data_IF_702020719118
#
_entry.id   IF_702020719118
#
_cell.length_a   1.000
_cell.length_b   1.000
_cell.length_c   1.000
_cell.angle_alpha   90.00
_cell.angle_beta   90.00
_cell.angle_gamma   90.00
#
_symmetry.space_group_name_H-M   'P 1'
#
loop_
_entity.id
_entity.type
_entity.pdbx_description
1 polymer ?
#
# COMPACT_ATOMS: atom_id res chain seq x y z
N UNK A 1 -10.58 -14.58 -1.79
CA UNK A 1 -10.75 -16.32 -1.79
C UNK A 1 -11.55 -16.30 -0.79
N UNK A 2 -13.00 -16.87 -1.35
CA UNK A 2 -13.72 -16.98 -0.09
C UNK A 2 -13.73 -18.18 1.12
N UNK A 3 -13.32 -17.13 2.60
CA UNK A 3 -13.96 -17.90 3.34
C UNK A 3 -15.03 -16.71 4.59
N UNK A 4 -15.85 -16.66 4.27
CA UNK A 4 -16.52 -15.84 5.57
C UNK A 4 -17.87 -15.83 5.18
N UNK A 5 -18.85 -17.22 4.96
CA UNK A 5 -20.04 -17.07 4.94
C UNK A 5 -20.70 -17.64 6.54
N UNK A 6 -20.99 -17.06 7.56
CA UNK A 6 -22.14 -17.58 8.53
C UNK A 6 -22.61 -15.77 9.67
N UNK A 7 -23.92 -15.29 8.78
CA UNK A 7 -24.50 -14.85 9.21
C UNK A 7 -25.39 -15.09 8.52
N UNK A 8 -26.63 -15.23 8.76
CA UNK A 8 -28.48 -15.64 7.69
C UNK A 8 -28.87 -14.45 8.43
N UNK A 9 -29.46 -13.42 7.91
CA UNK A 9 -30.48 -13.49 6.96
C UNK A 9 -31.87 -13.01 7.61
N UNK A 10 -32.53 -11.79 7.67
CA UNK A 10 -34.23 -11.26 7.34
C UNK A 10 -34.42 -10.14 6.40
N UNK A 11 -35.17 -11.65 5.27
CA UNK A 11 -35.80 -11.27 4.48
C UNK A 11 -35.86 -10.12 3.52
N UNK A 12 -36.25 -10.27 2.08
CA UNK A 12 -37.03 -10.42 1.28
C UNK A 12 -36.48 -10.62 -0.28
N UNK A 13 -37.15 -10.88 -0.67
CA UNK A 13 -36.97 -11.36 -2.27
C UNK A 13 -37.47 -10.67 -2.91
N UNK A 14 -37.62 -10.37 -4.34
CA UNK A 14 -38.43 -10.83 -5.28
C UNK A 14 -38.09 -11.67 -6.50
N UNK A 15 -38.22 -12.91 -7.00
CA UNK A 15 -38.57 -13.76 -8.39
C UNK A 15 -37.57 -13.11 -9.17
N UNK A 16 -37.42 -14.46 -9.74
CA UNK A 16 -36.64 -14.32 -11.04
C UNK A 16 -37.45 -14.21 -12.04
N UNK A 17 -37.23 -13.30 -13.27
CA UNK A 17 -37.88 -13.53 -14.80
C UNK A 17 -36.47 -14.26 -15.17
N UNK A 18 -36.53 -14.75 -16.41
CA UNK A 18 -35.69 -15.32 -17.48
C UNK A 18 -35.79 -14.52 -18.63
N UNK A 19 -34.71 -13.94 -18.83
CA UNK A 19 -34.58 -13.07 -20.36
C UNK A 19 -33.11 -13.59 -21.08
N UNK A 20 -33.03 -14.13 -22.32
CA UNK A 20 -31.82 -14.30 -22.76
C UNK A 20 -31.87 -12.67 -23.39
N UNK A 21 -30.17 -12.29 -23.68
CA UNK A 21 -29.45 -11.20 -24.00
C UNK A 21 -28.58 -10.36 -23.52
N UNK A 22 -27.07 -10.71 -24.07
CA UNK A 22 -25.92 -9.94 -23.64
C UNK A 22 -26.10 -10.04 -22.28
N UNK A 23 -24.91 -10.64 -22.06
CA UNK A 23 -24.06 -11.18 -20.72
C UNK A 23 -23.39 -10.02 -20.10
N UNK A 24 -23.49 -9.55 -19.26
CA UNK A 24 -23.44 -8.11 -18.65
C UNK A 24 -22.35 -8.21 -17.77
N UNK A 25 -20.71 -7.78 -18.12
CA UNK A 25 -20.01 -8.21 -17.23
C UNK A 25 -20.04 -8.34 -15.73
N UNK A 26 -20.00 -9.62 -14.89
CA UNK A 26 -19.90 -9.61 -13.74
C UNK A 26 -19.58 -8.32 -12.35
N UNK A 27 -19.96 -8.08 -11.55
CA UNK A 27 -19.56 -6.62 -11.13
C UNK A 27 -18.23 -5.94 -10.36
N UNK A 28 -17.43 -7.58 -10.34
CA UNK A 28 -15.87 -7.44 -10.34
C UNK A 28 -14.92 -6.72 -11.75
N UNK A 29 -15.38 -7.50 -12.94
CA UNK A 29 -15.30 -7.06 -14.01
C UNK A 29 -15.45 -5.67 -14.56
N UNK A 30 -16.59 -4.89 -13.80
CA UNK A 30 -17.25 -3.91 -14.19
C UNK A 30 -16.11 -2.66 -13.40
N UNK A 31 -15.42 -3.11 -12.43
CA UNK A 31 -14.61 -2.82 -11.37
C UNK A 31 -13.22 -2.34 -11.75
N UNK A 32 -12.85 -3.65 -12.19
CA UNK A 32 -11.80 -3.74 -13.10
C UNK A 32 -11.26 -2.56 -13.86
N UNK A 33 -12.35 -2.70 -15.18
CA UNK A 33 -12.50 -1.81 -16.48
C UNK A 33 -12.62 -0.78 -16.04
N UNK A 34 -13.44 0.20 -15.18
CA UNK A 34 -13.20 1.44 -14.09
C UNK A 34 -12.06 1.61 -13.36
N UNK A 35 -11.03 1.05 -13.65
CA UNK A 35 -9.81 1.37 -13.37
C UNK A 35 -8.73 2.03 -14.22
N UNK A 36 -8.87 0.67 -14.92
CA UNK A 36 -8.13 0.84 -16.54
C UNK A 36 -8.88 1.95 -17.18
N UNK A 37 -9.70 2.23 -16.73
CA UNK A 37 -10.55 3.85 -17.88
C UNK A 37 -9.84 5.10 -16.90
N UNK A 38 -10.19 4.69 -16.04
CA UNK A 38 -9.90 5.94 -14.92
C UNK A 38 -8.56 6.43 -15.75
N UNK A 39 -7.65 5.61 -15.83
CA UNK A 39 -5.75 5.46 -15.66
C UNK A 39 -5.44 5.97 -17.09
N UNK A 40 -6.03 5.48 -18.24
CA UNK A 40 -5.96 5.80 -19.23
C UNK A 40 -4.65 4.82 -19.63
N UNK A 41 -4.75 3.70 -19.26
CA UNK A 41 -3.79 2.90 -19.18
C UNK A 41 -3.65 2.16 -20.77
N UNK A 42 -2.26 2.42 -21.57
CA UNK A 42 -2.06 1.65 -22.76
C UNK A 42 -1.86 0.17 -22.81
N UNK A 43 -0.89 -0.62 -21.77
CA UNK A 43 -0.89 -1.87 -21.29
C UNK A 43 -1.18 -2.06 -20.13
N UNK A 44 -1.57 -3.47 -20.12
CA UNK A 44 -1.72 -4.46 -18.24
C UNK A 44 -0.42 -5.09 -18.38
N UNK A 45 -0.18 -5.57 -17.14
CA UNK A 45 0.35 -6.39 -16.80
C UNK A 45 -0.29 -7.52 -16.21
N UNK A 46 -0.48 -8.54 -15.81
CA UNK A 46 -1.32 -9.78 -15.40
C UNK A 46 -0.64 -10.70 -15.20
N UNK A 47 -1.19 -11.81 -14.88
CA UNK A 47 -0.77 -13.23 -14.56
C UNK A 47 -2.46 -13.90 -15.78
N UNK A 48 -1.95 -15.04 -16.20
CA UNK A 48 -3.08 -15.38 -16.40
C UNK A 48 -4.15 -16.19 -16.21
N UNK A 49 -4.17 -16.16 -14.65
CA UNK A 49 -5.70 -16.77 -14.39
C UNK A 49 -6.02 -15.19 -13.91
N UNK A 50 -5.94 -13.74 -14.00
CA UNK A 50 -6.67 -12.75 -13.79
C UNK A 50 -6.71 -11.57 -15.29
N UNK A 51 -5.62 -12.28 -16.39
CA UNK A 51 -5.80 -11.19 -17.90
C UNK A 51 -7.81 -11.55 -18.35
N UNK A 52 -7.96 -12.44 -17.83
CA UNK A 52 -9.90 -12.20 -18.27
C UNK A 52 -10.36 -11.42 -17.78
N UNK A 53 -9.83 -10.76 -16.33
CA UNK A 53 -10.74 -9.71 -15.94
C UNK A 53 -10.41 -8.35 -16.42
N UNK A 54 -9.51 -8.27 -17.87
CA UNK A 54 -9.21 -6.99 -18.02
C UNK A 54 -10.55 -6.65 -19.18
N UNK A 55 -10.28 -5.39 -19.58
CA UNK A 55 -11.17 -5.02 -20.97
C UNK A 55 -10.55 -5.56 -22.01
N UNK A 56 -11.45 -5.92 -23.19
CA UNK A 56 -11.30 -6.87 -23.94
C UNK A 56 -10.00 -5.66 -25.27
N UNK A 57 -9.58 -5.89 -25.77
CA UNK A 57 -8.31 -4.79 -26.72
C UNK A 57 -7.61 -4.28 -26.24
N UNK A 58 -7.29 -4.40 -24.33
CA UNK A 58 -5.92 -3.87 -23.82
C UNK A 58 -4.81 -4.06 -24.20
N UNK A 59 -3.80 -3.98 -24.69
CA UNK A 59 -2.61 -4.67 -24.86
C UNK A 59 -2.00 -5.45 -23.31
N UNK A 60 -1.99 -6.99 -23.17
CA UNK A 60 -1.56 -7.39 -21.89
C UNK A 60 -0.22 -8.17 -22.19
N UNK A 61 0.53 -8.14 -21.32
CA UNK A 61 1.34 -8.78 -20.56
C UNK A 61 1.80 -9.90 -19.63
N UNK A 62 1.73 -11.30 -20.03
CA UNK A 62 1.59 -12.26 -19.37
C UNK A 62 2.64 -12.60 -18.73
N UNK A 63 3.14 -12.14 -17.21
CA UNK A 63 3.71 -11.90 -16.21
C UNK A 63 4.03 -13.62 -15.76
N UNK A 64 3.59 -14.96 -16.21
CA UNK A 64 3.88 -15.55 -15.81
C UNK A 64 3.73 -16.49 -17.14
N UNK A 65 4.29 -15.87 -18.31
CA UNK A 65 4.38 -16.81 -20.01
C UNK A 65 5.45 -16.93 -19.81
N UNK A 66 6.15 -18.46 -20.45
CA UNK A 66 7.13 -19.34 -20.66
C UNK A 66 8.21 -17.85 -21.01
N UNK A 67 7.57 -17.12 -22.23
CA UNK A 67 8.49 -15.93 -22.74
C UNK A 67 8.69 -14.77 -21.71
N UNK A 68 8.09 -14.39 -20.53
CA UNK A 68 8.68 -13.33 -20.07
C UNK A 68 9.13 -13.77 -19.16
N UNK A 69 9.27 -14.82 -18.03
CA UNK A 69 9.93 -15.58 -17.77
C UNK A 69 11.42 -16.15 -18.37
N UNK A 70 11.66 -16.54 -19.02
CA UNK A 70 12.66 -16.44 -20.35
C UNK A 70 13.51 -15.16 -19.98
N UNK A 71 12.98 -13.68 -20.32
CA UNK A 71 13.67 -12.27 -19.87
C UNK A 71 14.22 -11.76 -18.75
N UNK A 72 13.60 -12.62 -17.38
CA UNK A 72 14.21 -12.84 -16.21
C UNK A 72 15.36 -13.52 -16.08
N UNK A 73 15.81 -14.76 -16.81
CA UNK A 73 17.32 -15.52 -17.01
C UNK A 73 18.07 -15.89 -17.90
N UNK A 74 17.66 -14.73 -18.88
CA UNK A 74 18.57 -14.50 -19.97
C UNK A 74 19.71 -13.69 -19.72
N UNK A 75 20.76 -14.46 -19.14
CA UNK A 75 21.94 -14.12 -18.94
C UNK A 75 22.55 -12.88 -19.89
N UNK A 76 21.80 -11.94 -19.99
CA UNK A 76 22.19 -10.44 -21.09
C UNK A 76 23.74 -10.73 -20.65
N UNK A 77 24.68 -11.55 -20.42
CA UNK A 77 25.90 -11.67 -20.19
C UNK A 77 27.14 -10.53 -20.53
N UNK A 78 27.55 -9.12 -19.71
CA UNK A 78 27.80 -8.17 -19.93
C UNK A 78 26.43 -7.07 -20.80
N UNK A 79 25.93 -6.65 -19.44
CA UNK A 79 25.32 -5.53 -20.03
C UNK A 79 25.89 -4.34 -20.10
N UNK A 80 26.53 -4.54 -21.64
CA UNK A 80 26.44 -3.44 -22.44
C UNK A 80 24.63 -3.10 -22.92
N UNK A 81 24.11 -2.48 -21.89
CA UNK A 81 22.35 -2.20 -21.64
C UNK A 81 23.42 -0.60 -22.08
N UNK A 82 23.37 -0.11 -23.26
CA UNK A 82 22.80 0.95 -24.03
C UNK A 82 21.79 1.87 -22.75
N UNK A 83 21.84 2.44 -22.16
CA UNK A 83 20.90 3.28 -21.79
C UNK A 83 19.22 3.93 -22.48
N UNK A 84 18.28 2.64 -22.05
CA UNK A 84 17.46 3.17 -23.08
C UNK A 84 17.01 4.55 -22.87
N UNK A 85 17.10 4.94 -24.03
CA UNK A 85 16.48 6.44 -24.26
C UNK A 85 15.01 6.29 -23.91
N UNK A 86 14.79 6.20 -23.16
CA UNK A 86 13.52 6.79 -22.36
C UNK A 86 13.24 8.61 -22.23
N UNK A 87 14.08 9.15 -22.92
CA UNK A 87 13.94 10.85 -22.95
C UNK A 87 14.26 11.14 -21.20
N UNK A 88 14.27 12.49 -21.71
CA UNK A 88 14.05 13.01 -20.45
C UNK A 88 12.61 12.72 -19.22
N UNK A 89 12.75 11.96 -18.04
CA UNK A 89 11.56 11.73 -17.05
C UNK A 89 12.02 13.28 -16.20
N UNK A 90 11.03 14.04 -16.05
CA UNK A 90 11.04 15.27 -14.98
C UNK A 90 10.48 14.41 -13.87
N UNK A 91 11.15 15.08 -12.07
CA UNK A 91 10.68 14.74 -11.03
C UNK A 91 9.49 15.24 -10.51
N UNK A 92 8.63 15.71 -11.45
CA UNK A 92 7.26 16.24 -11.49
C UNK A 92 6.38 15.39 -12.47
N UNK A 93 6.59 14.83 -13.60
CA UNK A 93 6.07 13.61 -14.02
C UNK A 93 5.35 12.94 -12.98
N UNK A 94 4.17 12.34 -13.86
CA UNK A 94 2.99 11.06 -12.79
C UNK A 94 3.85 9.80 -12.58
N UNK A 95 4.64 9.54 -11.68
CA UNK A 95 5.21 8.07 -11.21
C UNK A 95 4.04 6.91 -11.73
N UNK A 96 3.09 6.93 -10.90
CA UNK A 96 2.33 6.22 -10.13
C UNK A 96 0.25 7.07 -10.29
N UNK A 97 -0.28 6.07 -10.76
CA UNK A 97 -1.83 6.23 -10.39
C UNK A 97 -2.13 5.41 -9.35
N UNK A 98 -2.44 5.99 -8.23
CA UNK A 98 -3.19 4.49 -7.36
C UNK A 98 -4.45 5.20 -6.77
N UNK A 99 -5.34 4.24 -6.54
CA UNK A 99 -6.70 4.14 -6.41
C UNK A 99 -7.21 4.27 -4.88
N UNK A 100 -7.79 5.35 -4.74
CA UNK A 100 -8.66 5.59 -3.17
C UNK A 100 -10.24 5.17 -3.35
N UNK A 101 -10.59 4.97 -2.36
CA UNK A 101 -11.76 4.58 -2.06
C UNK A 101 -12.73 5.81 -1.95
N UNK A 102 -12.17 7.04 -1.66
CA UNK A 102 -12.78 8.29 -1.40
C UNK A 102 -13.69 8.60 -0.76
N UNK A 103 -13.70 9.68 -0.05
CA UNK A 103 -14.67 9.65 1.05
C UNK A 103 -16.44 10.15 0.66
N UNK A 104 -16.38 9.95 -1.09
CA UNK A 104 -17.85 9.33 -1.91
C UNK A 104 -18.06 8.43 -2.19
N UNK A 105 -17.78 7.48 -1.43
CA UNK A 105 -17.89 6.29 -1.98
C UNK A 105 -17.46 6.01 -3.61
N UNK A 106 -17.00 6.85 -4.32
CA UNK A 106 -16.62 6.72 -5.62
C UNK A 106 -14.95 6.82 -5.46
N UNK A 107 -14.23 5.50 -6.41
CA UNK A 107 -12.83 5.35 -6.40
C UNK A 107 -12.42 6.32 -7.22
N UNK A 108 -11.47 7.15 -6.73
CA UNK A 108 -10.74 7.83 -7.86
C UNK A 108 -9.47 7.65 -7.75
N UNK A 109 -9.07 7.73 -8.94
CA UNK A 109 -7.44 8.04 -9.51
C UNK A 109 -6.73 9.15 -8.90
N UNK A 110 -5.29 9.14 -8.28
CA UNK A 110 -4.37 9.51 -7.63
C UNK A 110 -3.32 10.29 -8.23
N UNK A 111 -2.87 11.04 -9.12
CA UNK A 111 -1.93 10.83 -9.91
C UNK A 111 -0.78 11.48 -8.75
N UNK A 112 0.71 10.53 -8.18
CA UNK A 112 1.27 10.69 -7.81
C UNK A 112 2.68 10.77 -8.42
N UNK A 113 3.44 11.87 -8.32
CA UNK A 113 4.81 12.66 -9.38
C UNK A 113 5.96 11.65 -8.74
N UNK A 114 7.13 11.46 -9.32
CA UNK A 114 8.31 11.50 -8.97
C UNK A 114 8.77 11.58 -7.53
N UNK A 115 8.85 13.06 -7.70
CA UNK A 115 8.99 13.70 -6.44
C UNK A 115 8.69 13.12 -5.38
N UNK A 116 7.00 12.78 -5.26
CA UNK A 116 6.58 12.53 -4.26
C UNK A 116 7.02 10.98 -3.96
N UNK A 117 7.59 10.17 -4.13
CA UNK A 117 8.25 8.89 -3.76
C UNK A 117 9.61 9.36 -3.46
N UNK A 118 10.38 9.75 -3.92
CA UNK A 118 12.04 10.68 -4.03
C UNK A 118 11.78 10.97 -2.39
N UNK A 119 10.85 12.08 -2.28
CA UNK A 119 10.97 12.93 -0.81
C UNK A 119 10.09 11.81 0.68
N UNK A 120 9.55 11.28 -0.02
CA UNK A 120 9.15 10.06 1.32
C UNK A 120 10.26 9.11 1.55
N UNK A 121 10.92 8.99 0.44
CA UNK A 121 12.34 7.96 1.02
C UNK A 121 13.45 8.83 1.73
N UNK A 122 13.29 9.97 1.07
CA UNK A 122 14.38 10.92 2.06
C UNK A 122 13.87 11.18 3.34
N UNK A 123 12.43 11.34 3.23
CA UNK A 123 12.15 11.46 4.84
C UNK A 123 12.35 10.03 5.74
N UNK A 124 11.83 9.40 5.51
CA UNK A 124 12.27 7.83 5.84
C UNK A 124 13.77 7.95 6.22
N UNK A 125 14.65 8.08 5.48
CA UNK A 125 15.91 7.59 5.60
C UNK A 125 16.24 8.73 6.50
N UNK A 126 15.68 10.25 6.91
CA UNK A 126 16.08 10.79 7.73
C UNK A 126 15.43 10.58 9.64
N UNK A 127 14.60 10.14 9.17
CA UNK A 127 13.86 9.37 10.58
C UNK A 127 15.02 8.24 11.36
N UNK A 128 15.28 7.28 10.17
CA UNK A 128 15.94 5.86 10.56
C UNK A 128 17.61 6.51 11.11
N UNK A 129 18.48 7.46 10.28
CA UNK A 129 19.40 8.13 10.75
C UNK A 129 19.32 8.99 12.35
N UNK A 130 18.30 8.51 12.67
CA UNK A 130 18.17 9.35 14.31
C UNK A 130 17.90 7.73 15.17
N UNK A 131 17.28 6.96 14.79
CA UNK A 131 16.94 5.53 15.52
C UNK A 131 18.40 5.14 15.57
N UNK A 132 18.66 4.36 16.48
CA UNK A 132 20.18 3.35 16.27
C UNK A 132 19.43 1.77 15.90
N UNK A 133 20.00 2.10 14.66
CA UNK A 133 19.35 0.86 14.85
C UNK A 133 20.18 -0.20 15.17
N UNK A 134 19.07 -1.30 15.66
CA UNK A 134 19.53 -1.92 16.94
C UNK A 134 19.59 -3.59 16.18
N UNK A 135 20.42 -3.64 15.29
CA UNK A 135 20.74 -4.77 14.12
C UNK A 135 20.72 -4.23 12.57
N UNK A 136 21.95 -4.90 12.38
CA UNK A 136 22.91 -4.66 10.75
C UNK A 136 22.46 -5.13 9.81
N UNK A 137 21.47 -6.44 10.17
CA UNK A 137 20.49 -6.76 8.84
C UNK A 137 19.21 -6.38 9.05
N UNK A 138 18.87 -5.01 8.60
CA UNK A 138 17.19 -5.20 8.29
C UNK A 138 16.18 -5.91 7.37
N UNK A 139 15.33 -6.58 7.80
CA UNK A 139 14.30 -7.74 6.73
C UNK A 139 13.73 -7.05 7.45
N UNK A 140 12.66 -6.41 6.24
CA UNK A 140 10.85 -5.77 6.27
C UNK A 140 10.30 -6.76 5.47
N UNK A 141 9.53 -7.33 6.24
CA UNK A 141 8.02 -7.90 5.46
C UNK A 141 6.98 -7.39 5.13
N UNK A 142 6.20 -7.25 3.84
CA UNK A 142 5.68 -6.26 3.45
C UNK A 142 4.19 -7.23 3.81
N UNK A 143 3.81 -6.54 4.51
CA UNK A 143 2.43 -7.58 4.98
C UNK A 143 1.43 -7.11 4.39
N UNK A 144 1.45 -5.45 3.98
CA UNK A 144 0.24 -4.49 3.54
C UNK A 144 0.41 -4.83 1.90
N UNK A 145 -0.50 -4.85 1.19
CA UNK A 145 -1.00 -5.29 -0.48
C UNK A 145 -0.25 -4.20 -0.90
N UNK A 146 0.71 -4.48 -1.93
CA UNK A 146 1.35 -3.73 -2.88
C UNK A 146 0.40 -2.69 -4.05
N UNK A 147 -1.01 -2.75 -3.92
CA UNK A 147 -1.82 -1.82 -5.03
C UNK A 147 -1.98 -0.88 -3.97
N UNK A 148 -1.96 -0.88 -2.48
CA UNK A 148 -2.28 0.24 -2.17
C UNK A 148 -0.76 0.76 -1.85
N UNK A 149 -0.60 2.45 -1.32
CA UNK A 149 0.19 3.28 -0.91
C UNK A 149 0.85 2.77 0.12
N UNK A 150 0.66 2.28 1.25
CA UNK A 150 1.83 1.61 2.25
C UNK A 150 2.65 0.60 1.62
N UNK A 151 2.12 -0.80 1.01
CA UNK A 151 2.49 -1.82 0.40
C UNK A 151 3.69 -1.48 -0.96
N UNK A 152 3.09 -0.70 -1.81
CA UNK A 152 3.69 -0.07 -2.80
C UNK A 152 5.16 0.45 -2.53
N UNK A 153 4.94 1.55 -1.76
CA UNK A 153 6.20 2.74 -0.88
C UNK A 153 6.87 1.80 -0.70
N UNK A 154 6.35 0.73 0.33
CA UNK A 154 7.90 0.14 1.49
C UNK A 154 8.48 -0.69 0.41
N UNK A 155 8.12 -1.25 -0.47
CA UNK A 155 8.76 -2.10 -1.15
C UNK A 155 9.60 -1.36 -2.19
N UNK A 156 9.09 -0.07 -2.53
CA UNK A 156 10.09 0.97 -3.35
C UNK A 156 11.03 1.49 -2.73
N UNK A 157 11.01 1.90 -1.14
CA UNK A 157 11.84 2.34 -0.15
C UNK A 157 12.93 1.23 -0.07
N UNK A 158 12.51 -0.04 0.01
CA UNK A 158 13.76 -1.00 -0.12
C UNK A 158 14.44 -1.33 -1.07
N UNK A 159 14.11 -1.10 -2.23
CA UNK A 159 15.08 -1.28 -2.84
C UNK A 159 16.07 -0.14 -3.14
N UNK A 160 15.26 1.27 -3.28
CA UNK A 160 16.26 1.96 -3.03
C UNK A 160 17.02 2.19 -1.91
N UNK A 161 17.25 1.76 -0.96
CA UNK A 161 18.06 1.74 -0.24
C UNK A 161 18.92 0.74 0.16
N UNK A 162 18.84 -0.12 -0.69
CA UNK A 162 19.30 -1.77 -0.69
C UNK A 162 19.10 -2.34 0.58
N UNK A 163 17.84 -2.58 1.04
CA UNK A 163 17.29 -3.24 1.83
C UNK A 163 17.01 -4.38 1.81
N UNK A 164 16.84 -5.76 2.41
CA UNK A 164 16.30 -6.38 2.26
C UNK A 164 15.14 -6.45 2.68
N UNK A 165 13.87 -7.09 1.43
CA UNK A 165 12.67 -6.77 1.31
C UNK A 165 11.63 -8.10 1.38
N UNK A 166 11.15 -8.80 1.86
CA UNK A 166 10.60 -10.01 2.29
C UNK A 166 8.74 -9.69 1.84
N UNK A 167 8.38 -10.43 0.53
CA UNK A 167 7.84 -10.36 -0.07
C UNK A 167 7.14 -11.70 -0.48
N UNK A 168 5.11 -11.45 0.18
CA UNK A 168 3.81 -12.30 0.08
C UNK A 168 4.02 -13.12 -0.79
N UNK A 169 4.29 -14.96 -0.80
CA UNK A 169 4.20 -15.25 -2.44
C UNK A 169 2.27 -15.32 -2.17
N UNK A 170 1.57 -15.86 -3.35
CA UNK A 170 0.55 -16.20 -3.59
C UNK A 170 0.16 -16.98 -2.61
N UNK A 171 0.72 -18.56 -2.34
CA UNK A 171 0.81 -19.32 -1.27
C UNK A 171 0.62 -18.46 0.19
N UNK A 172 1.67 -17.98 0.52
CA UNK A 172 1.66 -17.10 1.83
C UNK A 172 0.17 -16.45 2.01
N UNK A 173 0.08 -15.67 0.88
CA UNK A 173 -0.73 -14.76 1.20
C UNK A 173 -2.19 -15.38 1.15
N UNK A 174 -2.95 -15.78 0.54
CA UNK A 174 -3.69 -17.20 1.09
C UNK A 174 -3.82 -17.67 2.17
N UNK A 175 -2.70 -18.23 2.97
CA UNK A 175 -2.81 -18.52 4.22
C UNK A 175 -3.12 -17.52 5.50
N UNK A 176 -3.20 -16.32 4.72
CA UNK A 176 -3.31 -15.36 5.46
C UNK A 176 -2.67 -14.97 6.60
N UNK A 177 -2.93 -14.33 7.88
CA UNK A 177 -1.95 -14.58 8.81
C UNK A 177 -0.88 -15.31 9.23
N UNK A 178 -0.91 -16.80 9.33
CA UNK A 178 -0.06 -18.04 9.44
C UNK A 178 0.80 -17.65 8.46
N UNK A 179 0.51 -17.60 6.96
CA UNK A 179 1.49 -17.73 6.26
C UNK A 179 2.46 -16.81 6.13
N UNK A 180 1.89 -15.28 6.74
CA UNK A 180 2.62 -14.20 6.76
C UNK A 180 3.51 -14.17 7.73
N UNK A 181 3.04 -14.71 9.20
CA UNK A 181 3.81 -15.26 10.26
C UNK A 181 5.26 -16.49 10.21
N UNK A 182 4.44 -17.45 9.14
CA UNK A 182 5.96 -18.58 9.11
C UNK A 182 6.28 -17.78 8.35
N UNK A 183 6.36 -17.06 7.23
CA UNK A 183 7.61 -16.49 6.53
C UNK A 183 7.84 -15.48 7.15
N UNK A 184 8.02 -14.83 8.64
CA UNK A 184 8.67 -13.53 9.32
C UNK A 184 9.45 -15.08 10.23
N UNK A 185 8.95 -15.88 10.44
CA UNK A 185 9.95 -16.82 11.05
C UNK A 185 11.10 -17.10 10.10
N UNK A 186 10.78 -17.30 9.12
CA UNK A 186 11.46 -18.06 7.99
C UNK A 186 12.62 -17.37 7.61
N UNK A 187 12.50 -16.21 7.76
CA UNK A 187 13.31 -14.99 6.49
C UNK A 187 13.68 -14.29 7.96
N UNK A 188 13.35 -14.75 9.32
CA UNK A 188 13.93 -13.82 10.63
C UNK A 188 14.19 -12.02 10.22
N UNK A 189 12.12 -11.80 9.54
CA UNK A 189 12.04 -10.36 9.46
C UNK A 189 12.02 -9.80 10.82
N UNK A 190 12.98 -8.39 10.67
CA UNK A 190 13.24 -7.53 11.61
C UNK A 190 12.07 -7.10 11.97
N UNK A 191 11.15 -6.47 10.78
CA UNK A 191 10.46 -5.10 11.00
C UNK A 191 9.10 -5.77 9.74
N UNK A 192 7.58 -5.54 10.23
CA UNK A 192 6.57 -5.88 9.18
C UNK A 192 5.62 -5.30 9.44
N UNK A 193 5.41 -4.28 8.14
CA UNK A 193 4.67 -3.35 7.95
C UNK A 193 3.05 -4.13 7.40
N UNK A 194 1.95 -3.76 8.45
CA UNK A 194 0.76 -4.27 9.02
C UNK A 194 -0.61 -3.48 8.94
N UNK A 195 -1.93 -3.69 8.34
CA UNK A 195 -2.88 -3.14 8.63
C UNK A 195 -3.27 -3.67 10.28
N UNK A 196 -4.26 -2.85 10.82
CA UNK A 196 -4.29 -3.11 12.45
C UNK A 196 -5.52 -4.97 12.74
N UNK A 197 -5.84 -5.04 11.30
CA UNK A 197 -6.10 -6.62 11.25
C UNK A 197 -5.40 -8.08 11.53
N UNK A 198 -4.41 -7.12 10.67
CA UNK A 198 -2.91 -7.69 10.93
C UNK A 198 -2.25 -7.95 12.53
N UNK A 199 -2.09 -6.71 13.27
CA UNK A 199 -1.72 -6.77 14.36
C UNK A 199 -2.67 -7.26 15.66
N UNK A 200 -4.19 -7.01 15.40
CA UNK A 200 -5.05 -8.08 16.26
C UNK A 200 -4.65 -9.19 16.18
N UNK A 201 -4.38 -9.62 14.90
CA UNK A 201 -4.14 -11.32 14.74
C UNK A 201 -2.95 -12.18 15.19
N UNK A 202 -1.80 -11.00 15.17
CA UNK A 202 -0.63 -11.70 15.67
C UNK A 202 -0.91 -11.39 17.39
N UNK A 203 -1.70 -10.41 18.04
CA UNK A 203 -1.80 -10.30 19.53
C UNK A 203 -2.50 -11.52 20.15
N UNK A 204 -3.40 -12.59 19.02
CA UNK A 204 -4.31 -13.63 19.73
C UNK A 204 -3.26 -14.85 19.05
N UNK A 205 -2.64 -15.17 18.22
CA UNK A 205 -1.67 -15.71 17.61
C UNK A 205 -0.03 -16.63 19.08
N UNK A 206 0.44 -17.66 18.74
CA UNK A 206 0.91 -17.85 19.55
C UNK A 206 2.75 -18.56 19.15
N UNK A 207 2.77 -17.56 18.09
CA UNK A 207 4.00 -17.71 17.06
C UNK A 207 5.15 -16.73 17.96
N UNK A 208 6.00 -17.24 17.98
CA UNK A 208 7.55 -16.12 18.36
C UNK A 208 8.30 -16.06 17.28
N UNK A 209 8.49 -14.91 17.49
CA UNK A 209 9.53 -13.90 16.22
C UNK A 209 10.38 -13.33 16.71
N UNK A 210 11.43 -13.99 17.59
CA UNK A 210 12.18 -13.43 18.18
C UNK A 210 13.53 -12.31 17.30
N UNK A 211 13.05 -12.29 16.11
CA UNK A 211 14.15 -11.56 15.40
C UNK A 211 13.40 -10.27 15.17
N UNK A 212 12.19 -10.13 14.73
CA UNK A 212 11.31 -9.06 15.26
C UNK A 212 11.60 -7.92 16.13
N UNK A 213 11.76 -6.71 15.54
CA UNK A 213 12.11 -5.55 16.89
C UNK A 213 10.80 -4.47 16.33
N UNK A 214 10.25 -4.18 15.38
CA UNK A 214 8.91 -3.46 14.83
C UNK A 214 8.18 -4.20 13.95
N UNK A 215 6.57 -3.07 14.67
CA UNK A 215 5.47 -3.71 13.36
C UNK A 215 5.26 -2.33 12.97
N UNK A 216 5.20 -1.87 11.69
CA UNK A 216 4.52 -0.33 11.80
C UNK A 216 3.29 -0.70 11.36
N UNK A 217 2.32 -0.01 11.77
CA UNK A 217 0.93 -0.31 11.49
C UNK A 217 0.06 0.62 11.37
N UNK A 218 -0.60 1.05 10.36
CA UNK A 218 -1.25 2.14 9.62
C UNK A 218 -2.09 1.88 8.76
N UNK A 219 -3.05 2.91 8.13
CA UNK A 219 -3.88 3.03 6.84
C UNK A 219 -5.63 3.06 7.91
N UNK A 220 -5.91 2.40 8.85
CA UNK A 220 -6.68 2.82 9.84
C UNK A 220 -6.17 2.87 11.30
N UNK A 221 -7.41 3.40 12.31
CA UNK A 221 -7.26 3.81 13.17
C UNK A 221 -7.09 2.01 14.17
N UNK A 222 -6.17 1.95 15.05
CA UNK A 222 -5.84 0.80 15.88
C UNK A 222 -6.94 0.66 17.32
N UNK A 223 -7.93 0.02 17.59
CA UNK A 223 -7.76 -0.21 18.54
C UNK A 223 -7.35 -0.19 20.10
N UNK A 224 -7.81 0.67 20.85
CA UNK A 224 -7.27 1.24 21.77
C UNK A 224 -6.35 -0.41 23.02
N UNK A 225 -7.55 -1.27 22.77
CA UNK A 225 -7.54 -2.51 23.66
C UNK A 225 -6.16 -3.45 22.48
N UNK A 226 -6.07 -3.56 21.45
CA UNK A 226 -5.44 -4.21 20.63
C UNK A 226 -3.99 -3.50 21.06
N UNK A 227 -3.43 -1.76 21.29
CA UNK A 227 -2.85 -1.15 21.03
C UNK A 227 -2.35 -1.77 22.70
N UNK A 228 -2.76 -1.44 23.63
CA UNK A 228 -2.74 -2.49 25.07
C UNK A 228 -1.95 -4.10 24.96
N UNK A 229 -2.49 -4.99 24.26
CA UNK A 229 -2.46 -6.26 24.20
C UNK A 229 -1.02 -6.37 23.82
N UNK A 230 -0.85 -5.98 22.69
CA UNK A 230 0.28 -6.28 22.00
C UNK A 230 1.73 -6.14 22.98
N UNK A 231 1.94 -4.87 23.27
CA UNK A 231 3.14 -5.14 23.96
C UNK A 231 3.53 -6.20 25.12
N UNK A 232 2.26 -7.01 25.52
CA UNK A 232 2.26 -7.83 26.64
C UNK A 232 2.74 -9.18 25.74
N UNK A 233 2.12 -9.07 24.56
CA UNK A 233 2.43 -10.23 23.78
C UNK A 233 3.94 -10.25 23.17
N UNK A 234 4.48 -9.33 22.97
CA UNK A 234 5.88 -8.95 22.33
C UNK A 234 6.10 -7.67 23.15
N UNK A 235 7.06 -7.82 23.95
CA UNK A 235 7.25 -6.96 24.99
C UNK A 235 8.72 -6.62 24.60
N UNK A 236 9.55 -6.67 23.22
CA UNK A 236 10.86 -6.39 22.79
C UNK A 236 10.41 -5.75 21.79
N UNK A 237 8.91 -5.65 21.00
CA UNK A 237 8.47 -5.12 19.72
C UNK A 237 7.98 -3.75 19.96
N UNK A 238 8.67 -3.01 18.85
CA UNK A 238 7.97 -1.46 18.98
C UNK A 238 7.16 -1.34 18.37
N UNK A 239 5.43 -1.27 18.67
CA UNK A 239 4.35 -0.72 17.29
C UNK A 239 4.06 0.22 17.45
N UNK A 240 5.22 0.10 16.13
CA UNK A 240 5.13 2.21 15.37
C UNK A 240 3.22 2.37 14.59
N UNK A 241 2.95 3.30 15.27
CA UNK A 241 1.68 4.05 14.07
C UNK A 241 2.17 4.96 13.17
N UNK A 242 1.73 4.72 12.16
CA UNK A 242 1.86 5.93 10.88
C UNK A 242 0.44 6.60 10.42
N UNK A 243 0.78 7.39 9.94
CA UNK A 243 -0.55 7.87 9.63
C UNK A 243 -0.19 8.87 8.03
N UNK A 244 -0.99 8.80 6.99
CA UNK A 244 -1.11 9.18 5.95
C UNK A 244 -2.20 8.86 4.97
N UNK A 245 -2.33 9.34 3.50
CA UNK A 245 -2.95 9.26 2.51
C UNK A 245 -2.78 8.90 1.43
N UNK A 246 -3.30 8.30 0.62
CA UNK A 246 -2.91 8.49 -1.02
C UNK A 246 -2.48 9.29 -1.20
N UNK A 247 -3.17 10.47 -1.27
CA UNK A 247 -3.31 11.96 -1.34
C UNK A 247 -1.74 12.15 -0.99
N UNK A 248 -1.11 12.26 0.20
CA UNK A 248 -0.17 12.66 0.66
C UNK A 248 0.45 12.29 1.49
N UNK A 249 0.77 11.04 0.70
CA UNK A 249 1.78 9.40 1.44
C UNK A 249 1.72 9.60 2.91
N UNK A 250 3.03 9.30 3.29
CA UNK A 250 3.63 9.50 5.05
C UNK A 250 3.13 10.64 4.99
N UNK A 251 2.61 11.07 6.00
CA UNK A 251 2.93 12.68 6.95
C UNK A 251 3.28 12.21 8.36
N UNK A 252 2.90 11.17 9.13
CA UNK A 252 3.78 10.39 10.69
C UNK A 252 3.84 9.47 10.39
N UNK A 253 4.96 8.99 11.43
CA UNK A 253 5.36 8.00 11.91
C UNK A 253 5.99 7.81 13.29
N UNK A 254 5.56 6.80 14.32
CA UNK A 254 6.15 6.98 15.72
C UNK A 254 8.12 6.10 15.51
N UNK A 255 8.88 7.11 15.54
CA UNK A 255 10.13 6.89 15.75
C UNK A 255 10.51 5.95 16.59
N UNK A 256 10.51 6.06 18.20
CA UNK A 256 10.96 5.22 19.17
C UNK A 256 10.10 4.63 20.10
N UNK A 257 10.55 4.21 21.20
CA UNK A 257 9.58 2.98 21.75
C UNK A 257 8.83 4.45 22.83
N UNK A 258 9.68 5.51 23.37
CA UNK A 258 9.22 6.31 24.16
C UNK A 258 7.47 6.42 23.30
N UNK A 259 7.75 6.79 21.95
CA UNK A 259 6.63 7.09 21.46
C UNK A 259 5.28 6.28 20.86
N UNK A 260 5.84 4.87 20.66
CA UNK A 260 5.34 3.62 21.07
C UNK A 260 4.65 3.25 21.90
N UNK A 261 4.73 3.51 23.07
CA UNK A 261 4.05 3.81 24.49
C UNK A 261 2.81 4.67 24.50
N UNK A 262 2.79 5.73 23.25
CA UNK A 262 1.64 6.65 23.46
C UNK A 262 0.49 6.09 22.52
N UNK A 263 -0.51 5.84 23.64
CA UNK A 263 -1.78 4.56 22.50
C UNK A 263 -2.46 5.98 21.99
N UNK A 264 -3.02 5.99 20.85
CA UNK A 264 -3.88 7.15 19.98
C UNK A 264 -2.39 7.99 19.62
N UNK A 265 -1.60 8.25 19.88
CA UNK A 265 -0.70 8.72 19.03
C UNK A 265 -0.45 8.49 17.34
N UNK A 266 -0.01 9.40 16.49
CA UNK A 266 0.35 9.02 15.46
C UNK A 266 1.64 9.40 15.10
N UNK A 267 2.53 9.75 15.74
CA UNK A 267 3.85 10.08 16.04
C UNK A 267 4.25 11.00 15.54
N UNK A 268 5.61 11.63 15.14
CA UNK A 268 5.77 12.96 14.81
C UNK A 268 5.91 13.16 12.99
N UNK A 269 5.42 13.89 12.71
CA UNK A 269 5.44 14.53 11.34
C UNK A 269 7.05 14.00 10.54
N UNK A 270 6.87 13.49 9.15
CA UNK A 270 8.60 14.01 8.25
C UNK A 270 9.03 15.12 8.24
N UNK A 271 10.16 15.41 8.31
CA UNK A 271 10.78 16.41 8.21
C UNK A 271 10.79 17.04 7.16
N UNK A 272 10.31 17.06 5.82
CA UNK A 272 9.81 17.64 4.60
C UNK A 272 8.41 17.95 4.34
N UNK A 273 7.44 17.40 5.99
CA UNK A 273 5.99 18.04 6.23
C UNK A 273 5.82 18.87 6.77
N UNK A 274 4.87 19.68 6.84
CA UNK A 274 4.51 20.54 7.17
C UNK A 274 2.92 20.70 7.44
N UNK A 275 2.63 20.19 8.86
CA UNK A 275 1.33 20.58 9.03
C UNK A 275 0.97 21.77 10.18
N UNK A 276 -0.40 21.68 10.12
CA UNK A 276 -1.62 22.63 10.76
C UNK A 276 -3.01 21.88 11.27
N UNK A 277 -3.36 22.13 12.23
CA UNK A 277 -5.07 21.91 12.49
C UNK A 277 -5.79 23.51 12.16
N UNK A 278 -6.48 23.23 11.66
CA UNK A 278 -7.29 24.45 11.35
C UNK A 278 -9.09 23.88 11.97
N UNK A 279 -9.61 24.90 12.20
CA UNK A 279 -11.14 25.19 12.56
C UNK A 279 -11.86 24.92 10.96
N UNK A 280 -12.63 24.08 10.88
CA UNK A 280 -13.25 23.66 9.67
C UNK A 280 -13.76 24.42 9.03
N UNK A 281 -14.47 25.44 10.39
CA UNK A 281 -15.64 26.73 9.57
C UNK A 281 -15.18 27.76 9.46
N UNK A 282 -14.12 28.42 10.37
CA UNK A 282 -13.32 29.21 10.35
C UNK A 282 -12.12 29.56 8.70
N UNK A 283 -11.41 28.00 9.00
CA UNK A 283 -10.58 28.04 8.14
C UNK A 283 -9.13 28.21 9.10
N UNK A 284 -9.08 29.07 10.00
CA UNK A 284 -7.94 29.50 11.08
C UNK A 284 -7.41 28.54 11.47
N UNK A 285 -5.77 28.78 12.06
CA UNK A 285 -5.28 27.59 12.92
C UNK A 285 -5.71 27.57 13.92
N UNK A 286 -5.67 26.33 14.62
CA UNK A 286 -5.68 25.79 16.00
C UNK A 286 -5.14 26.07 16.94
N UNK A 287 -5.02 26.23 18.28
CA UNK A 287 -3.77 25.69 19.22
C UNK A 287 -3.47 24.37 19.38
N UNK A 288 -2.53 24.24 20.09
CA UNK A 288 -2.22 22.76 20.62
C UNK A 288 -3.57 22.16 21.85
N UNK A 289 -3.95 20.96 21.43
CA UNK A 289 -4.81 20.33 21.92
C UNK A 289 -5.79 20.99 21.82
N UNK A 290 -6.77 21.46 20.74
CA UNK A 290 -7.74 21.64 20.51
C UNK A 290 -8.06 20.67 18.62
N UNK A 291 -9.16 20.16 18.98
CA UNK A 291 -9.84 19.47 17.88
C UNK A 291 -9.71 20.28 16.50
N UNK A 292 -9.46 19.71 15.07
CA UNK A 292 -10.08 20.36 14.14
C UNK A 292 -9.53 19.61 12.44
N UNK A 293 -9.28 20.20 11.71
CA UNK A 293 -8.98 19.42 10.31
C UNK A 293 -7.70 19.39 10.31
N UNK A 294 -7.10 18.42 9.71
CA UNK A 294 -5.49 18.22 9.06
C UNK A 294 -5.17 18.58 8.54
N UNK A 295 -4.39 19.97 7.64
CA UNK A 295 -4.08 20.38 6.47
C UNK A 295 -2.61 20.38 6.75
N UNK A 296 -1.95 19.62 5.45
CA UNK A 296 -0.97 18.87 5.19
C UNK A 296 -0.15 19.61 3.99
N UNK A 297 1.14 19.76 3.82
CA UNK A 297 1.86 20.49 2.58
C UNK A 297 3.23 20.15 2.53
N UNK A 298 3.85 19.39 1.58
CA UNK A 298 5.15 18.67 1.33
C UNK A 298 5.39 18.38 0.02
N UNK A 299 6.30 17.70 -0.58
CA UNK A 299 6.97 17.65 -1.75
C UNK A 299 6.13 16.06 -1.95
N UNK A 300 5.63 15.52 -0.83
CA UNK A 300 4.77 13.82 -1.04
C UNK A 300 3.33 14.07 -1.55
N UNK A 301 2.81 15.62 -1.57
CA UNK A 301 1.38 15.46 -1.69
C UNK A 301 1.19 15.12 -3.25
N UNK A 302 0.30 14.33 -3.91
CA UNK A 302 -0.63 14.22 -4.92
C UNK A 302 0.05 14.88 -6.28
N UNK A 303 0.01 15.35 -7.18
CA UNK A 303 -0.44 16.00 -8.37
C UNK A 303 -2.07 16.63 -8.58
N UNK A 304 -2.91 15.74 -8.36
CA UNK A 304 -4.21 15.50 -8.22
C UNK A 304 -4.93 14.73 -8.18
N UNK A 305 -6.48 14.22 -8.33
CA UNK A 305 -7.17 13.50 -9.22
C UNK A 305 -6.99 13.40 -10.64
N UNK A 306 -7.05 12.41 -11.43
CA UNK A 306 -7.54 12.53 -12.56
C UNK A 306 -8.06 12.54 -13.13
N UNK A 307 -9.18 13.52 -13.89
CA UNK A 307 -10.60 13.41 -14.08
C UNK A 307 -11.31 12.63 -14.78
N UNK A 308 -12.71 12.19 -14.84
CA UNK A 308 -13.90 10.99 -15.19
C UNK A 308 -13.17 11.07 -16.96
N UNK A 309 -12.83 11.72 -17.47
CA UNK A 309 -12.94 11.86 -19.29
C UNK A 309 -11.47 12.41 -19.87
N UNK A 310 -10.19 12.38 -18.55
CA UNK A 310 -9.43 11.91 -19.88
C UNK A 310 -8.76 11.41 -20.73
N UNK A 311 -8.47 11.76 -21.65
CA UNK A 311 -7.93 10.75 -22.66
C UNK A 311 -6.40 10.85 -22.53
N UNK A 312 -5.74 9.73 -22.81
CA UNK A 312 -4.22 9.99 -21.71
C UNK A 312 -3.16 10.56 -22.77
N UNK A 313 -2.28 11.52 -22.16
CA UNK A 313 -0.98 10.91 -22.55
C UNK A 313 -0.59 9.63 -21.75
N UNK A 314 0.86 9.20 -22.13
CA UNK A 314 1.13 7.80 -21.65
C UNK A 314 1.53 7.20 -20.31
N UNK A 315 0.15 6.54 -19.28
CA UNK A 315 0.76 6.21 -17.70
C UNK A 315 1.18 5.03 -18.18
N UNK A 316 1.84 4.20 -17.04
CA UNK A 316 1.88 2.83 -16.71
C UNK A 316 1.25 3.15 -15.39
N UNK A 317 -0.04 2.18 -15.94
CA UNK A 317 -0.91 2.07 -14.67
C UNK A 317 -0.79 0.80 -13.95
N UNK A 318 0.73 0.76 -13.04
CA UNK A 318 0.45 -0.48 -11.84
C UNK A 318 -0.87 -0.99 -11.26
N UNK A 319 -1.91 -1.56 -12.34
CA UNK A 319 -3.14 -2.43 -12.03
C UNK A 319 -3.05 -3.42 -11.31
N UNK A 320 -2.82 -4.01 -10.40
CA UNK A 320 -2.68 -4.82 -9.80
C UNK A 320 -3.79 -5.57 -9.21
N UNK A 321 -4.84 -6.37 -9.97
CA UNK A 321 -6.21 -6.35 -10.33
C UNK A 321 -6.59 -7.13 -8.75
N UNK A 322 -7.80 -5.93 -8.49
CA UNK A 322 -8.82 -6.06 -7.25
C UNK A 322 -8.68 -7.77 -6.81
N UNK A 323 -7.72 -8.30 -5.86
CA UNK A 323 -8.68 -9.48 -5.03
C UNK A 323 -9.67 -8.71 -4.14
N UNK A 324 -11.07 -9.21 -4.40
CA UNK A 324 -11.70 -9.12 -3.22
C UNK A 324 -12.25 -10.77 -3.02
#
# INVERSE_FOLDING_TARGET
PRAARRARALLRAPRRRRGRGHGQPGPHRRRGARLVYLSGASVAFAITSTAAKLPAGLPTILLDSPHFRSLLHSDHGKNESTPLDTGAVCQSATATILYSSGTTGRVKAVAVPHRSFIARAAGLRALHLKVKSRKADERTLIGAPMFHTMGFFFTLNGLAQGSTTVVMTEAAARAGLRGMLEAARRWEVTEIMAAPPVVLGMTKDGCRLSSLARVICGGAPLPGSVAEQFPRRFPHVDLCMGYGSTEAGGISLMIDREECSRIGSSGRIFHNVVAKIVDIVTGEPLSVGKKGELWVRGPSIMTGYLPHEHRPTAHIALGSLIWL
#
